data_IF_339995930787
#
_entry.id   IF_339995930787
#
_cell.length_a   1.000
_cell.length_b   1.000
_cell.length_c   1.000
_cell.angle_alpha   90.00
_cell.angle_beta   90.00
_cell.angle_gamma   90.00
#
_symmetry.space_group_name_H-M   'P 1'
#
loop_
_entity.id
_entity.type
_entity.pdbx_description
1 polymer ?
#
# COMPACT_ATOMS: atom_id res chain seq x y z
N UNK A 1 -35.13 27.35 29.09
CA UNK A 1 -33.79 27.81 29.72
C UNK A 1 -32.46 27.12 28.42
N UNK A 2 -32.26 28.55 28.01
CA UNK A 2 -31.72 28.06 26.53
C UNK A 2 -29.80 27.45 27.26
N UNK A 3 -29.63 26.17 26.28
CA UNK A 3 -28.16 25.93 26.52
C UNK A 3 -26.82 26.53 26.33
N UNK A 4 -25.95 26.66 27.53
CA UNK A 4 -24.65 27.50 27.20
C UNK A 4 -24.52 27.10 26.08
N UNK A 5 -23.66 27.85 24.64
CA UNK A 5 -22.92 27.53 23.59
C UNK A 5 -21.56 27.28 24.01
N UNK A 6 -20.70 26.28 23.46
CA UNK A 6 -19.24 25.87 23.97
C UNK A 6 -18.44 27.50 23.72
N UNK A 7 -17.18 27.80 24.59
CA UNK A 7 -16.34 29.18 24.44
C UNK A 7 -15.71 29.16 22.65
N UNK A 8 -15.58 30.26 22.26
CA UNK A 8 -14.92 30.36 20.86
C UNK A 8 -13.20 29.46 21.22
N UNK A 9 -13.35 28.63 20.23
CA UNK A 9 -11.60 27.91 20.79
C UNK A 9 -11.87 26.66 21.57
N UNK A 10 -12.45 26.63 21.77
CA UNK A 10 -13.23 25.56 23.02
C UNK A 10 -14.27 24.38 22.04
N UNK A 11 -13.87 23.22 22.21
CA UNK A 11 -14.98 22.26 21.85
C UNK A 11 -16.17 21.96 23.33
N UNK A 12 -17.30 22.51 23.11
CA UNK A 12 -18.17 21.54 23.37
C UNK A 12 -18.41 20.45 24.29
N UNK A 13 -17.45 19.40 23.52
CA UNK A 13 -17.20 17.81 23.94
C UNK A 13 -15.93 18.07 24.17
N UNK A 14 -14.68 17.99 24.64
CA UNK A 14 -13.13 17.85 25.01
C UNK A 14 -12.87 16.41 25.04
N UNK A 15 -13.81 15.56 25.33
CA UNK A 15 -13.20 14.23 24.91
C UNK A 15 -13.70 13.54 23.44
N UNK A 16 -14.66 14.29 22.58
CA UNK A 16 -15.16 13.92 21.65
C UNK A 16 -16.48 13.11 22.14
N UNK A 17 -16.88 12.19 20.40
CA UNK A 17 -17.74 11.51 20.20
C UNK A 17 -17.55 10.32 21.35
N UNK A 18 -18.37 9.58 22.00
CA UNK A 18 -17.90 8.28 22.81
C UNK A 18 -17.74 7.21 21.94
N UNK A 19 -16.52 6.77 22.16
CA UNK A 19 -15.99 5.65 21.84
C UNK A 19 -16.95 4.60 21.58
N UNK A 20 -17.04 3.90 20.33
CA UNK A 20 -18.52 2.39 19.97
C UNK A 20 -19.89 3.18 20.22
N UNK A 21 -20.16 4.56 20.36
CA UNK A 21 -21.73 4.59 20.56
C UNK A 21 -21.65 5.38 19.24
N UNK A 22 -21.23 5.45 17.95
CA UNK A 22 -21.99 5.91 16.50
C UNK A 22 -23.03 5.13 16.32
N UNK A 23 -23.80 5.51 15.26
CA UNK A 23 -24.27 4.17 14.22
C UNK A 23 -23.89 3.32 13.97
N UNK A 24 -22.89 3.57 13.29
CA UNK A 24 -21.69 2.35 12.31
C UNK A 24 -21.09 1.55 14.18
N UNK A 25 -20.60 2.08 14.92
CA UNK A 25 -20.41 1.77 16.24
C UNK A 25 -21.13 0.40 17.01
N UNK A 26 -22.45 0.90 16.80
CA UNK A 26 -23.78 -0.27 17.71
C UNK A 26 -23.47 -1.29 16.56
N UNK A 27 -23.66 -1.01 15.13
CA UNK A 27 -24.01 -1.73 14.02
C UNK A 27 -22.98 -2.78 14.04
N UNK A 28 -21.40 -2.41 14.18
CA UNK A 28 -20.58 -3.54 13.94
C UNK A 28 -20.64 -3.85 15.87
N UNK A 29 -21.18 -3.84 16.55
CA UNK A 29 -20.86 -4.41 17.64
C UNK A 29 -22.15 -5.82 17.52
N UNK A 30 -23.35 -5.14 17.20
CA UNK A 30 -24.35 -6.65 17.02
C UNK A 30 -23.98 -7.71 16.22
N UNK A 31 -23.43 -6.82 15.21
CA UNK A 31 -22.69 -7.98 14.05
C UNK A 31 -21.50 -8.99 14.73
N UNK A 32 -20.93 -8.48 15.21
CA UNK A 32 -19.90 -9.01 16.23
C UNK A 32 -19.90 -9.98 17.04
N UNK A 33 -21.11 -9.90 17.64
CA UNK A 33 -21.91 -10.72 18.67
C UNK A 33 -22.81 -11.45 18.70
N UNK A 34 -23.06 -11.71 16.93
CA UNK A 34 -23.77 -12.46 16.32
C UNK A 34 -22.96 -12.72 15.51
N UNK A 35 -21.77 -12.97 14.90
CA UNK A 35 -20.94 -13.31 13.83
C UNK A 35 -21.31 -15.02 13.32
N UNK A 36 -21.21 -15.76 14.69
CA UNK A 36 -21.94 -17.29 14.21
C UNK A 36 -22.86 -17.68 13.30
N UNK A 37 -23.94 -16.84 14.22
CA UNK A 37 -24.90 -17.27 13.12
C UNK A 37 -24.84 -16.54 12.06
N UNK A 38 -24.53 -15.59 11.75
CA UNK A 38 -24.52 -14.59 10.38
C UNK A 38 -23.36 -15.69 9.54
N UNK A 39 -22.53 -16.24 9.87
CA UNK A 39 -21.54 -17.41 9.29
C UNK A 39 -22.57 -18.42 8.61
N UNK A 40 -23.42 -19.19 9.47
CA UNK A 40 -24.28 -20.30 9.29
C UNK A 40 -25.22 -19.57 8.01
N UNK A 41 -25.40 -18.24 8.11
CA UNK A 41 -26.59 -17.77 7.22
C UNK A 41 -25.95 -17.97 5.77
N UNK A 42 -24.82 -17.37 5.99
CA UNK A 42 -23.69 -16.97 4.61
C UNK A 42 -23.55 -18.45 3.76
N UNK A 43 -23.06 -19.72 4.82
CA UNK A 43 -22.93 -20.86 4.63
C UNK A 43 -23.63 -21.60 3.84
N UNK A 44 -24.89 -21.43 4.33
CA UNK A 44 -26.17 -22.24 3.67
C UNK A 44 -26.36 -21.46 2.68
N UNK A 45 -26.30 -20.39 2.46
CA UNK A 45 -27.06 -19.31 1.01
C UNK A 45 -25.84 -20.02 0.18
N UNK A 46 -24.70 -19.71 0.50
CA UNK A 46 -23.45 -20.15 -0.66
C UNK A 46 -23.90 -21.92 -0.77
N UNK A 47 -24.17 -22.63 0.10
CA UNK A 47 -24.50 -23.80 -0.25
C UNK A 47 -25.71 -24.14 -1.06
N UNK A 48 -26.47 -23.23 -0.73
CA UNK A 48 -28.25 -23.25 -2.18
C UNK A 48 -27.72 -22.34 -3.53
N UNK A 49 -26.28 -21.98 -3.42
CA UNK A 49 -26.13 -21.71 -4.57
C UNK A 49 -26.26 -19.98 -5.13
N UNK A 50 -26.24 -19.06 -4.03
CA UNK A 50 -26.18 -17.37 -4.24
C UNK A 50 -24.78 -17.13 -4.28
N UNK A 51 -23.90 -17.24 -5.42
CA UNK A 51 -22.94 -16.46 -5.99
C UNK A 51 -22.64 -15.38 -5.23
N UNK A 52 -23.20 -14.64 -4.53
CA UNK A 52 -22.70 -13.13 -3.83
C UNK A 52 -21.83 -13.73 -2.87
N UNK A 53 -23.24 -14.56 -1.98
CA UNK A 53 -22.32 -15.50 -0.52
C UNK A 53 -21.02 -16.39 -0.88
N UNK A 54 -21.44 -17.39 -2.27
CA UNK A 54 -20.26 -17.98 -2.78
C UNK A 54 -18.86 -17.11 -2.66
N UNK A 55 -19.23 -16.21 -3.25
CA UNK A 55 -17.83 -15.35 -3.87
C UNK A 55 -17.42 -14.50 -2.76
N UNK A 56 -18.01 -13.98 -1.29
CA UNK A 56 -17.61 -13.22 -0.15
C UNK A 56 -16.79 -14.77 0.65
N UNK A 57 -17.38 -15.91 0.52
CA UNK A 57 -16.49 -16.75 1.16
C UNK A 57 -14.96 -17.53 0.78
N UNK A 58 -15.10 -17.62 -0.71
CA UNK A 58 -14.21 -17.20 -1.56
C UNK A 58 -12.73 -16.85 -1.35
N UNK A 59 -13.40 -15.32 -1.19
CA UNK A 59 -12.37 -13.92 -0.88
C UNK A 59 -12.14 -14.13 0.16
N UNK A 60 -12.31 -15.09 1.10
CA UNK A 60 -11.43 -15.21 2.39
C UNK A 60 -10.69 -16.31 2.77
N UNK A 61 -10.98 -17.39 1.66
CA UNK A 61 -10.42 -18.36 1.65
C UNK A 61 -8.83 -18.67 0.65
N UNK A 62 -9.71 -18.11 -0.68
CA UNK A 62 -8.57 -18.36 -2.07
C UNK A 62 -8.08 -16.71 -1.97
N UNK A 63 -6.74 -16.37 -2.21
CA UNK A 63 -6.04 -15.22 -2.13
C UNK A 63 -6.38 -15.00 -3.73
N UNK A 64 -6.79 -13.74 -3.55
CA UNK A 64 -6.99 -13.34 -5.37
C UNK A 64 -5.88 -13.08 -6.15
N UNK A 65 -6.13 -14.59 -7.57
CA UNK A 65 -4.53 -14.66 -7.94
C UNK A 65 -4.14 -13.01 -8.72
N UNK A 66 -2.77 -12.97 -7.74
CA UNK A 66 -1.91 -11.42 -8.16
C UNK A 66 -1.64 -12.00 -9.48
N UNK A 67 -1.69 -11.12 -10.75
CA UNK A 67 -0.77 -11.09 -11.56
C UNK A 67 0.46 -11.51 -11.19
N UNK A 68 1.29 -12.62 -11.19
CA UNK A 68 2.55 -12.53 -11.02
C UNK A 68 3.60 -12.56 -12.40
N UNK A 69 4.41 -11.57 -12.26
CA UNK A 69 5.09 -11.07 -13.77
C UNK A 69 5.96 -11.98 -13.83
N UNK A 70 6.18 -12.97 -14.75
CA UNK A 70 7.17 -13.82 -14.67
C UNK A 70 8.80 -13.61 -14.36
N UNK A 71 9.16 -14.39 -13.49
CA UNK A 71 10.71 -13.75 -13.42
C UNK A 71 11.87 -13.61 -14.25
N UNK A 72 12.11 -12.29 -14.68
CA UNK A 72 13.01 -11.77 -15.36
C UNK A 72 14.16 -12.30 -14.92
N UNK A 73 15.26 -12.43 -15.58
CA UNK A 73 16.28 -12.69 -15.43
C UNK A 73 17.10 -11.69 -16.17
N UNK A 74 17.91 -9.97 -15.84
CA UNK A 74 18.09 -9.33 -16.72
C UNK A 74 19.79 -8.76 -15.84
N UNK A 75 20.32 -9.03 -16.42
CA UNK A 75 22.59 -9.39 -16.57
C UNK A 75 22.46 -7.68 -16.85
N UNK A 76 23.03 -6.59 -15.68
CA UNK A 76 22.84 -5.35 -15.84
C UNK A 76 24.70 -5.92 -15.61
N UNK A 77 25.32 -4.48 -16.68
CA UNK A 77 26.93 -4.37 -16.27
C UNK A 77 27.00 -3.68 -15.22
N UNK A 78 27.47 -4.11 -13.53
CA UNK A 78 27.55 -3.52 -12.56
C UNK A 78 28.49 -2.78 -11.74
N UNK A 79 29.72 -2.48 -13.24
CA UNK A 79 30.62 -1.56 -13.14
C UNK A 79 30.34 -0.28 -14.01
N UNK A 80 28.94 -0.73 -14.69
CA UNK A 80 28.38 0.39 -15.60
C UNK A 80 27.74 2.11 -14.30
N UNK A 81 27.35 3.21 -14.97
CA UNK A 81 27.04 3.96 -14.31
C UNK A 81 25.34 3.82 -14.56
N UNK A 82 24.62 4.73 -13.56
CA UNK A 82 23.43 3.95 -13.49
C UNK A 82 22.56 4.60 -14.50
N UNK A 83 23.00 5.86 -15.69
CA UNK A 83 22.75 6.23 -16.80
C UNK A 83 22.72 5.03 -18.06
N UNK A 84 24.12 4.04 -17.77
CA UNK A 84 24.36 3.03 -18.86
C UNK A 84 23.38 1.77 -18.58
N UNK A 85 23.11 1.26 -16.92
CA UNK A 85 22.47 0.62 -16.42
C UNK A 85 20.85 0.78 -16.87
N UNK A 86 20.66 1.99 -16.94
CA UNK A 86 19.17 2.37 -17.18
C UNK A 86 18.76 2.57 -18.81
N UNK A 87 19.71 2.14 -19.36
CA UNK A 87 20.05 2.31 -20.85
C UNK A 87 19.44 0.86 -21.27
N UNK A 88 20.18 -0.14 -20.63
CA UNK A 88 20.27 -1.73 -20.60
C UNK A 88 18.93 -1.91 -20.46
N UNK A 89 18.28 -1.51 -19.38
CA UNK A 89 16.94 -2.10 -18.90
C UNK A 89 15.96 -1.44 -20.32
N UNK A 90 16.05 -0.32 -20.23
CA UNK A 90 15.10 0.34 -21.65
C UNK A 90 15.13 -0.69 -23.23
N UNK A 91 16.86 -1.12 -23.07
CA UNK A 91 16.73 -2.00 -24.47
C UNK A 91 16.29 -3.28 -24.20
N UNK A 92 16.33 -3.56 -23.09
CA UNK A 92 16.05 -5.26 -22.96
C UNK A 92 14.47 -5.31 -22.38
N UNK A 93 13.69 -3.95 -22.38
CA UNK A 93 12.21 -4.10 -22.60
C UNK A 93 11.89 -3.76 -24.27
N UNK A 94 12.64 -2.87 -25.17
CA UNK A 94 12.35 -2.82 -26.22
C UNK A 94 12.81 -4.21 -27.36
N UNK A 95 13.64 -5.00 -26.67
CA UNK A 95 13.84 -6.01 -27.53
C UNK A 95 12.60 -7.33 -26.73
N UNK A 96 12.07 -7.02 -26.19
CA UNK A 96 11.13 -8.30 -25.61
C UNK A 96 11.65 -9.04 -24.52
N UNK A 97 12.54 -8.87 -24.01
CA UNK A 97 13.40 -10.04 -22.79
C UNK A 97 12.66 -9.51 -21.35
N UNK A 98 11.91 -8.02 -21.18
CA UNK A 98 11.32 -7.73 -20.16
C UNK A 98 9.95 -7.63 -20.21
N UNK A 99 9.23 -7.72 -19.78
CA UNK A 99 7.38 -6.67 -19.75
C UNK A 99 8.04 -5.47 -19.16
N UNK A 100 7.18 -4.96 -20.12
CA UNK A 100 7.05 -3.06 -19.62
C UNK A 100 6.88 -2.80 -18.39
N UNK A 101 5.94 -3.41 -17.43
CA UNK A 101 5.57 -3.28 -15.94
C UNK A 101 6.96 -3.70 -14.99
N UNK A 102 8.27 -4.69 -15.40
CA UNK A 102 9.24 -5.17 -15.00
C UNK A 102 10.21 -4.02 -15.54
N UNK A 103 10.14 -3.69 -16.23
CA UNK A 103 11.26 -2.46 -16.21
C UNK A 103 10.97 -1.02 -16.17
N UNK A 104 10.09 -0.94 -15.82
CA UNK A 104 9.49 0.24 -15.23
C UNK A 104 9.97 0.45 -13.56
N UNK A 105 9.63 -1.02 -13.47
CA UNK A 105 9.95 -1.30 -11.55
C UNK A 105 11.83 -1.01 -11.77
N UNK A 106 12.14 -1.55 -12.75
CA UNK A 106 13.70 -1.45 -12.40
C UNK A 106 14.09 -0.33 -12.74
N UNK A 107 13.59 0.82 -13.72
CA UNK A 107 14.18 1.85 -13.52
C UNK A 107 14.02 3.03 -12.10
N UNK A 108 12.83 2.72 -11.75
CA UNK A 108 12.18 3.37 -10.45
C UNK A 108 13.46 3.08 -9.24
N UNK A 109 13.78 1.60 -9.35
CA UNK A 109 14.88 1.51 -8.35
C UNK A 109 16.15 2.29 -8.64
N UNK A 110 16.70 2.34 -10.10
CA UNK A 110 17.89 2.94 -10.41
C UNK A 110 17.90 4.15 -10.08
N UNK A 111 16.41 4.80 -10.12
CA UNK A 111 16.38 6.32 -9.73
C UNK A 111 16.53 6.46 -8.21
N UNK A 112 16.44 5.53 -7.35
CA UNK A 112 16.19 5.36 -5.71
C UNK A 112 17.47 5.53 -5.85
N UNK A 113 18.53 4.51 -6.22
CA UNK A 113 20.05 4.43 -6.29
C UNK A 113 21.02 5.61 -6.37
N UNK A 114 20.35 6.03 -7.80
CA UNK A 114 20.83 7.62 -7.49
C UNK A 114 20.56 8.77 -6.64
N UNK A 115 19.56 8.81 -6.07
CA UNK A 115 18.71 9.54 -5.19
C UNK A 115 19.73 9.65 -3.80
N UNK A 116 20.26 8.07 -3.70
CA UNK A 116 20.53 7.64 -2.35
C UNK A 116 22.45 8.12 -2.23
N UNK A 117 23.00 7.86 -3.68
CA UNK A 117 24.36 8.30 -3.99
C UNK A 117 24.78 9.72 -3.82
N UNK A 118 23.08 10.56 -4.24
CA UNK A 118 23.26 12.20 -4.65
C UNK A 118 23.57 12.83 -3.67
N UNK A 119 22.53 12.14 -2.37
CA UNK A 119 22.50 12.46 -0.77
C UNK A 119 23.65 11.98 -0.29
N UNK A 120 24.77 11.34 -0.24
CA UNK A 120 25.73 10.62 0.31
C UNK A 120 26.77 11.69 -0.04
N UNK A 121 26.83 11.94 -1.35
CA UNK A 121 27.79 13.43 -1.85
C UNK A 121 27.40 14.35 -1.63
N UNK A 122 26.24 14.96 -1.61
CA UNK A 122 26.29 16.02 -0.84
C UNK A 122 26.31 16.52 0.58
N UNK A 123 25.68 14.99 1.60
CA UNK A 123 26.51 15.50 2.88
C UNK A 123 28.19 15.25 2.71
N UNK A 124 28.70 14.63 1.92
CA UNK A 124 30.60 14.85 2.15
C UNK A 124 30.38 16.33 1.93
N UNK A 125 29.91 16.52 1.02
CA UNK A 125 30.42 17.68 0.26
C UNK A 125 30.18 18.89 1.29
N UNK A 126 28.95 19.54 2.67
CA UNK A 126 28.55 19.90 3.15
C UNK A 126 29.46 19.94 4.29
N UNK A 127 29.70 18.25 4.78
CA UNK A 127 30.72 18.32 6.15
C UNK A 127 32.60 18.73 5.57
N UNK A 128 32.55 18.45 4.67
CA UNK A 128 34.05 19.07 3.98
C UNK A 128 34.22 20.78 4.16
N UNK A 129 32.97 21.15 3.70
CA UNK A 129 32.64 22.96 4.10
C UNK A 129 32.94 23.26 5.30
N UNK A 130 32.19 22.95 5.89
CA UNK A 130 31.90 22.94 7.31
C UNK A 130 33.05 22.63 8.11
N UNK A 131 34.15 21.57 7.92
CA UNK A 131 35.11 21.23 8.02
C UNK A 131 36.35 22.34 7.81
N UNK A 132 36.08 23.57 7.02
CA UNK A 132 36.65 24.68 6.80
C UNK A 132 36.69 26.33 7.07
N UNK A 133 35.67 26.75 7.68
CA UNK A 133 35.20 27.45 8.91
C UNK A 133 35.92 27.19 10.40
#
# INVERSE_FOLDING_TARGET
MPTPKSKPGQSGNPNGRPKGKSAGGMVRKAIEERREDILKVVMDAALNGDLQACKTLLDRIAPTLRPVAASVAITLNKSAGLAEQGAEVVNAALSGNVPPDVANQLISVLTHQGKLIETTELIARVEALESRQ
#
